data_IF_489521568111
#
_entry.id   IF_489521568111
#
_cell.length_a   1.000
_cell.length_b   1.000
_cell.length_c   1.000
_cell.angle_alpha   90.00
_cell.angle_beta   90.00
_cell.angle_gamma   90.00
#
_symmetry.space_group_name_H-M   'P 1'
#
loop_
_entity.id
_entity.type
_entity.pdbx_description
1 polymer ?
#
# COMPACT_ATOMS: atom_id res chain seq x y z
N UNK A 1 7.24 1.68 12.44
CA UNK A 1 7.83 1.37 11.27
C UNK A 1 7.33 -0.51 10.99
N UNK A 2 7.62 -0.74 9.68
CA UNK A 2 7.48 -2.07 9.26
C UNK A 2 6.30 -2.27 7.86
N UNK A 3 6.30 -3.64 7.44
CA UNK A 3 4.77 -3.82 6.83
C UNK A 3 3.50 -4.07 7.12
N UNK A 4 2.75 -3.33 6.71
CA UNK A 4 1.28 -3.43 6.62
C UNK A 4 0.53 -3.89 5.73
N UNK A 5 0.33 -5.53 5.83
CA UNK A 5 -0.95 -5.67 4.65
C UNK A 5 -2.14 -4.60 4.40
N UNK A 6 -1.95 -4.48 3.03
CA UNK A 6 -3.50 -3.95 2.66
C UNK A 6 -4.12 -4.34 1.64
N UNK A 7 -3.99 -5.73 1.17
CA UNK A 7 -4.77 -6.65 0.68
C UNK A 7 -4.26 -8.11 0.79
N UNK A 8 -4.69 -9.27 0.99
CA UNK A 8 -3.68 -10.63 1.17
C UNK A 8 -5.13 -11.54 1.13
N UNK A 9 -4.93 -11.76 -0.83
CA UNK A 9 -5.56 -12.52 -1.28
C UNK A 9 -5.65 -14.31 -0.63
N UNK A 10 -6.61 -14.99 -0.66
CA UNK A 10 -5.85 -16.14 -0.29
C UNK A 10 -5.36 -17.48 -1.12
N UNK A 11 -5.73 -17.21 -2.62
CA UNK A 11 -4.80 -17.89 -3.88
C UNK A 11 -3.90 -16.69 -4.73
N UNK A 12 -3.28 -15.92 -3.74
CA UNK A 12 -2.14 -15.04 -3.69
C UNK A 12 -0.82 -15.92 -3.77
N UNK A 13 0.12 -15.03 -5.10
CA UNK A 13 0.83 -15.95 -5.79
C UNK A 13 2.16 -14.84 -6.21
N UNK A 14 1.96 -13.53 -5.85
CA UNK A 14 2.87 -12.31 -6.28
C UNK A 14 2.94 -11.48 -4.57
N UNK A 15 3.67 -10.74 -4.51
CA UNK A 15 4.02 -9.88 -3.16
C UNK A 15 4.58 -8.68 -3.96
N UNK A 16 3.63 -7.55 -3.76
CA UNK A 16 3.91 -6.32 -4.29
C UNK A 16 3.79 -5.06 -3.26
N UNK A 17 5.06 -4.67 -2.49
CA UNK A 17 5.75 -3.83 -1.61
C UNK A 17 5.62 -2.49 -2.19
N UNK A 18 4.69 -1.70 -1.50
CA UNK A 18 4.80 -0.17 -2.06
C UNK A 18 5.61 0.55 -1.08
N UNK A 19 6.54 1.71 -1.61
CA UNK A 19 7.23 1.91 -0.67
C UNK A 19 6.89 3.75 -1.27
N UNK A 20 6.88 4.47 -0.22
CA UNK A 20 6.51 6.11 -0.08
C UNK A 20 7.92 6.57 -0.40
N UNK A 21 8.33 7.72 -1.21
CA UNK A 21 9.33 8.77 -1.08
C UNK A 21 9.38 9.17 0.11
N UNK A 22 10.70 10.24 0.29
CA UNK A 22 11.13 10.60 1.65
C UNK A 22 10.02 11.72 1.86
N UNK A 23 9.40 12.28 3.53
CA UNK A 23 8.46 12.69 4.05
C UNK A 23 7.40 11.97 3.74
N UNK A 24 7.55 10.76 3.01
CA UNK A 24 5.87 10.32 2.46
C UNK A 24 5.20 9.42 3.70
N UNK A 25 3.78 9.27 4.06
CA UNK A 25 3.50 8.56 5.04
C UNK A 25 2.85 7.67 4.14
N UNK A 26 3.42 6.40 4.41
CA UNK A 26 3.18 4.84 4.12
C UNK A 26 1.41 4.94 3.55
N UNK A 27 0.75 5.19 4.48
CA UNK A 27 -0.77 4.78 3.77
C UNK A 27 -0.72 6.28 3.02
N UNK A 28 -0.58 7.81 3.52
CA UNK A 28 -1.24 8.35 3.59
C UNK A 28 -0.79 9.50 2.21
N UNK A 29 0.01 8.76 1.82
CA UNK A 29 0.56 9.36 0.39
C UNK A 29 0.12 8.91 -0.81
N UNK A 30 -0.81 7.88 -0.76
CA UNK A 30 -1.78 7.48 -1.44
C UNK A 30 -3.06 7.27 -1.40
N UNK A 31 -3.25 8.60 -0.36
CA UNK A 31 -4.35 9.02 0.21
C UNK A 31 -5.35 9.42 -1.41
N UNK A 32 -6.28 9.76 -1.34
CA UNK A 32 -7.44 10.44 -2.21
C UNK A 32 -7.67 11.89 -1.85
N UNK A 33 -7.66 12.98 -2.37
CA UNK A 33 -8.06 14.49 -1.92
C UNK A 33 -9.46 14.31 -1.14
N UNK A 34 -10.58 13.27 -0.85
CA UNK A 34 -11.25 13.38 0.10
C UNK A 34 -10.93 12.84 0.91
N UNK A 35 -9.84 11.93 1.25
CA UNK A 35 -9.75 11.26 2.00
C UNK A 35 -10.56 9.35 2.37
N UNK A 36 -11.26 9.34 1.51
CA UNK A 36 -11.77 8.29 1.52
C UNK A 36 -11.15 7.22 1.13
N UNK A 37 -10.20 7.26 0.30
CA UNK A 37 -9.42 5.88 -0.40
C UNK A 37 -8.26 6.34 -0.21
N UNK A 38 -7.46 4.76 -0.55
CA UNK A 38 -6.09 4.47 -0.43
C UNK A 38 -5.82 3.89 -1.68
N UNK A 39 -4.77 4.29 -3.19
CA UNK A 39 -5.37 3.75 -3.96
C UNK A 39 -4.09 2.06 -3.95
N UNK A 40 -3.75 1.63 -3.15
CA UNK A 40 -2.70 0.33 -3.06
C UNK A 40 -3.80 -0.70 -2.42
N UNK A 41 -4.59 -0.12 -1.76
CA UNK A 41 -5.88 -1.23 -0.88
C UNK A 41 -7.48 -1.10 -1.64
N UNK A 42 -7.66 0.03 -2.16
CA UNK A 42 -9.32 0.22 -2.87
C UNK A 42 -9.20 0.20 -4.41
N UNK A 43 -8.28 0.25 -4.97
CA UNK A 43 -7.97 0.24 -6.53
C UNK A 43 -7.29 -1.14 -7.09
N UNK A 44 -5.95 -1.14 -6.46
CA UNK A 44 -5.12 -2.45 -7.25
C UNK A 44 -5.44 -3.81 -6.93
N UNK A 45 -5.91 -3.81 -5.95
CA UNK A 45 -6.66 -5.41 -6.15
C UNK A 45 -7.75 -5.71 -6.75
N UNK A 46 -8.04 -4.92 -7.46
CA UNK A 46 -9.11 -4.86 -8.53
C UNK A 46 -8.20 -5.35 -9.98
N UNK A 47 -7.58 -4.70 -10.14
CA UNK A 47 -6.66 -5.01 -11.50
C UNK A 47 -5.77 -6.11 -11.33
N UNK A 48 -5.29 -6.24 -9.96
CA UNK A 48 -4.03 -7.72 -9.87
C UNK A 48 -4.65 -8.40 -8.58
N UNK A 49 -5.88 -9.26 -8.87
CA UNK A 49 -6.62 -9.94 -7.91
C UNK A 49 -5.98 -10.87 -7.05
N UNK A 50 -4.71 -11.02 -7.21
CA UNK A 50 -3.54 -12.28 -7.19
C UNK A 50 -2.49 -11.79 -6.39
N UNK A 51 -2.41 -10.76 -6.13
CA UNK A 51 -1.40 -9.98 -5.94
C UNK A 51 -1.96 -9.83 -3.70
N UNK A 52 -0.80 -9.79 -3.16
CA UNK A 52 -1.02 -9.31 -1.79
C UNK A 52 -0.52 -7.89 -2.19
N UNK A 53 -1.07 -7.08 -1.73
CA UNK A 53 -0.32 -5.53 -1.62
C UNK A 53 0.17 -5.34 -0.37
N UNK A 54 1.23 -4.61 -0.22
CA UNK A 54 1.78 -4.54 1.74
C UNK A 54 2.20 -3.33 1.52
N UNK A 55 2.17 -1.82 2.32
CA UNK A 55 2.97 -0.86 2.48
C UNK A 55 4.01 -1.13 3.64
N UNK A 56 5.19 -0.31 3.15
CA UNK A 56 6.61 -0.25 4.24
C UNK A 56 6.39 0.92 5.08
N UNK A 57 6.29 1.32 5.98
CA UNK A 57 6.26 2.74 6.69
C UNK A 57 7.75 2.52 7.68
N UNK A 58 8.57 3.34 7.22
CA UNK A 58 10.18 3.98 7.23
C UNK A 58 10.17 4.85 7.92
N UNK A 59 10.95 5.51 9.06
CA UNK A 59 11.39 6.61 9.55
C UNK A 59 11.88 7.13 8.42
N UNK A 60 11.63 8.61 7.53
CA UNK A 60 11.82 9.73 6.62
C UNK A 60 12.53 10.60 7.63
N UNK A 61 13.24 10.76 8.61
CA UNK A 61 13.71 12.01 9.07
C UNK A 61 14.54 12.68 7.68
N UNK A 62 14.09 13.83 7.57
CA UNK A 62 14.60 14.65 6.76
C UNK A 62 15.70 15.89 7.72
#
# INVERSE_FOLDING_TARGET
EGFTPLSDPEDGNVDIVVVTGLGGHALGSFRSADGTKVWPRDFAPNEIPRARFVTYGYDTAV
#
